data_IF_519994305280
#
_entry.id   IF_519994305280
#
_cell.length_a   1.000
_cell.length_b   1.000
_cell.length_c   1.000
_cell.angle_alpha   90.00
_cell.angle_beta   90.00
_cell.angle_gamma   90.00
#
_symmetry.space_group_name_H-M   'P 1'
#
loop_
_entity.id
_entity.type
_entity.pdbx_description
1 polymer ?
#
# COMPACT_ATOMS: atom_id res chain seq x y z
N UNK A 1 -14.04 -10.80 -9.14
CA UNK A 1 -13.88 -9.94 -8.94
C UNK A 1 -13.68 -8.75 -9.93
N UNK A 2 -14.87 -7.61 -9.87
CA UNK A 2 -14.56 -6.53 -11.10
C UNK A 2 -13.01 -5.82 -9.83
N UNK A 3 -12.27 -4.84 -10.85
CA UNK A 3 -10.91 -4.29 -9.82
C UNK A 3 -11.77 -3.02 -9.17
N UNK A 4 -10.69 -3.30 -8.09
CA UNK A 4 -11.08 -1.73 -7.09
C UNK A 4 -10.32 -1.11 -7.76
N UNK A 5 -10.95 0.08 -7.90
CA UNK A 5 -10.80 1.48 -8.39
C UNK A 5 -9.50 1.62 -7.12
N UNK A 6 -8.45 2.14 -7.26
CA UNK A 6 -7.54 2.66 -6.51
C UNK A 6 -6.62 3.42 -6.86
N UNK A 7 -6.36 4.93 -6.42
CA UNK A 7 -5.29 5.53 -6.25
C UNK A 7 -4.35 6.03 -5.27
N UNK A 8 -3.18 5.97 -5.71
CA UNK A 8 -2.28 6.23 -4.57
C UNK A 8 -2.50 7.65 -3.79
N UNK A 9 -2.51 7.66 -2.01
CA UNK A 9 -3.35 9.11 -1.79
C UNK A 9 -1.89 10.21 -1.16
N UNK A 10 -0.86 9.10 -0.30
CA UNK A 10 -0.05 9.65 0.42
C UNK A 10 0.90 8.63 1.18
N UNK A 11 1.99 8.45 1.19
CA UNK A 11 2.69 8.18 2.29
C UNK A 11 2.91 8.52 3.83
N UNK A 12 2.99 8.04 4.69
CA UNK A 12 3.30 8.22 5.72
C UNK A 12 4.13 7.63 6.67
N UNK A 13 5.27 8.53 7.62
CA UNK A 13 5.90 8.16 8.42
C UNK A 13 5.14 7.35 10.13
N UNK A 14 4.44 8.46 10.16
CA UNK A 14 3.62 7.94 11.54
C UNK A 14 2.24 7.24 11.24
N UNK A 15 1.52 6.23 12.37
CA UNK A 15 0.03 6.24 12.35
C UNK A 15 -0.47 7.41 12.10
N UNK A 16 -0.19 8.27 13.19
CA UNK A 16 -0.65 9.44 13.69
C UNK A 16 -0.62 10.90 11.70
N UNK A 17 -0.41 10.47 11.36
CA UNK A 17 0.08 10.91 10.05
C UNK A 17 -1.29 10.41 9.07
N UNK A 18 -2.09 9.33 9.36
CA UNK A 18 -2.58 8.73 8.46
C UNK A 18 -4.08 9.86 8.42
N UNK A 19 -5.07 9.95 7.22
CA UNK A 19 -5.51 10.25 6.91
C UNK A 19 -7.06 9.66 8.22
N UNK A 20 -8.41 10.44 8.17
CA UNK A 20 -9.52 10.31 9.26
C UNK A 20 -9.67 9.21 8.10
N UNK A 21 -10.72 7.88 8.43
CA UNK A 21 -11.23 7.18 7.96
C UNK A 21 -12.27 6.41 8.75
N UNK A 22 -13.66 5.96 8.24
CA UNK A 22 -14.33 5.25 8.73
C UNK A 22 -13.97 4.07 9.00
N UNK A 23 -13.34 3.06 8.13
CA UNK A 23 -12.58 1.53 7.87
C UNK A 23 -11.75 1.63 7.24
N UNK A 24 -10.70 0.74 7.22
CA UNK A 24 -9.61 0.90 6.52
C UNK A 24 -9.02 -0.71 6.62
N UNK A 25 -8.45 -1.46 5.35
CA UNK A 25 -7.48 -2.29 5.04
C UNK A 25 -6.19 -2.77 5.34
N UNK A 26 -5.56 -2.96 6.27
CA UNK A 26 -3.87 -3.18 6.95
C UNK A 26 -3.64 -4.08 5.63
N UNK A 27 -2.88 -4.09 4.93
CA UNK A 27 -1.81 -5.01 4.20
C UNK A 27 -0.50 -5.36 4.97
N UNK A 28 -0.20 -6.17 5.73
CA UNK A 28 1.34 -6.37 6.58
C UNK A 28 1.56 -7.43 6.42
N UNK A 29 3.30 -7.91 6.71
CA UNK A 29 4.07 -9.03 6.24
C UNK A 29 5.31 -8.57 6.00
N UNK A 30 6.38 -9.36 6.01
CA UNK A 30 7.76 -9.81 5.49
C UNK A 30 7.93 -8.22 4.35
N UNK A 31 9.54 -7.88 4.22
CA UNK A 31 10.08 -7.77 2.94
C UNK A 31 9.37 -8.61 1.42
N UNK A 32 9.02 -7.87 0.54
CA UNK A 32 9.05 -9.01 -0.66
C UNK A 32 8.05 -10.08 -0.65
N UNK A 33 7.44 -10.26 0.78
CA UNK A 33 6.25 -11.45 0.41
C UNK A 33 5.05 -11.34 -0.64
N UNK A 34 5.47 -10.27 -1.31
CA UNK A 34 4.13 -10.13 -2.63
C UNK A 34 2.86 -8.87 -1.94
N UNK A 35 3.42 -8.52 -1.40
CA UNK A 35 1.96 -7.10 -0.46
C UNK A 35 2.00 -5.84 -1.61
N UNK A 36 2.46 -5.62 -2.54
CA UNK A 36 2.35 -4.60 -3.36
C UNK A 36 1.85 -5.60 -4.83
N UNK A 37 2.30 -6.61 -4.60
CA UNK A 37 1.67 -7.88 -5.91
C UNK A 37 0.32 -8.36 -5.29
N UNK A 38 -0.25 -8.22 -4.27
CA UNK A 38 -1.60 -8.48 -4.09
C UNK A 38 -2.13 -7.08 -4.15
N UNK A 39 -1.83 -5.94 -3.75
CA UNK A 39 -2.86 -4.38 -4.04
C UNK A 39 -2.88 -4.36 -5.39
N UNK A 40 -2.13 -4.80 -6.25
CA UNK A 40 -1.76 -4.59 -7.44
C UNK A 40 -2.40 -5.11 -8.22
N UNK A 41 -3.13 -6.45 -7.90
CA UNK A 41 -3.61 -7.40 -8.63
C UNK A 41 -5.04 -6.97 -8.16
N UNK A 42 -5.21 -6.82 -7.26
CA UNK A 42 -6.38 -5.71 -6.65
C UNK A 42 -7.51 -4.65 -7.53
N UNK A 43 -6.30 -4.00 -8.05
CA UNK A 43 -6.58 -2.89 -8.70
C UNK A 43 -6.26 -2.63 -10.09
N UNK A 44 -6.10 -4.43 -10.73
CA UNK A 44 -5.60 -4.69 -11.81
C UNK A 44 -4.55 -3.53 -12.12
N UNK A 45 -3.73 -3.20 -11.97
CA UNK A 45 -2.50 -2.27 -12.61
C UNK A 45 -1.33 -3.24 -11.99
N UNK A 46 -0.16 -2.12 -12.95
CA UNK A 46 1.23 -3.23 -12.40
C UNK A 46 1.68 -2.42 -11.81
N UNK A 47 1.81 -0.96 -10.98
CA UNK A 47 2.52 0.13 -10.78
C UNK A 47 2.07 1.05 -10.10
N UNK A 48 0.56 0.53 -8.96
CA UNK A 48 0.03 1.61 -8.24
C UNK A 48 0.95 1.34 -7.19
N UNK A 49 1.16 -0.23 -6.55
CA UNK A 49 1.99 -0.43 -5.71
C UNK A 49 3.37 -0.77 -5.76
N UNK A 50 4.65 0.15 -5.49
CA UNK A 50 6.08 -0.01 -5.83
C UNK A 50 6.61 -1.23 -4.53
N UNK A 51 7.15 -2.26 -5.31
CA UNK A 51 8.29 -2.91 -4.27
C UNK A 51 9.77 -2.27 -3.96
N UNK A 52 9.80 -2.16 -2.93
CA UNK A 52 11.22 -1.14 -2.95
C UNK A 52 12.21 -2.68 -2.91
N UNK A 53 13.25 -2.48 -3.99
CA UNK A 53 14.34 -3.40 -4.05
C UNK A 53 15.49 -3.28 -3.05
N UNK A 54 15.68 -2.03 -2.24
CA UNK A 54 16.45 -1.67 -1.31
C UNK A 54 16.12 -2.22 0.20
N UNK A 55 16.54 -3.24 0.68
CA UNK A 55 15.93 -3.09 2.39
C UNK A 55 16.73 -1.98 3.01
N UNK A 56 16.34 -1.25 4.03
CA UNK A 56 16.89 -0.65 5.33
C UNK A 56 16.97 0.94 4.96
N UNK A 57 15.97 1.99 5.60
CA UNK A 57 16.17 3.08 6.53
C UNK A 57 14.75 3.47 6.84
N UNK A 58 13.91 3.94 6.26
CA UNK A 58 12.28 4.01 6.63
C UNK A 58 11.38 3.68 5.73
N UNK A 59 10.68 2.44 7.04
CA UNK A 59 9.21 2.06 6.20
C UNK A 59 8.66 3.11 6.40
N UNK A 60 7.71 3.38 4.92
CA UNK A 60 6.28 4.59 5.56
C UNK A 60 5.39 3.43 5.53
N UNK A 61 4.63 4.11 5.48
CA UNK A 61 2.82 3.36 5.26
C UNK A 61 2.15 4.28 4.27
N UNK A 62 1.44 3.24 3.24
CA UNK A 62 1.58 3.33 1.79
C UNK A 62 -0.23 3.45 1.75
N UNK A 63 -0.64 4.84 1.91
CA UNK A 63 -2.27 4.70 2.08
C UNK A 63 -2.65 4.71 0.18
N UNK A 64 -3.94 4.19 0.32
CA UNK A 64 -4.46 4.05 -1.25
C UNK A 64 -6.03 4.08 -0.82
N UNK A 65 -6.41 4.96 -1.88
CA UNK A 65 -7.91 5.06 -1.96
C UNK A 65 -9.11 4.43 -3.23
#
# INVERSE_FOLDING_TARGET
MPPIPMRFLKSATRVDDLPESDREVAVVGRSNVGKSSLINAFANRTRLAHTSKTPGRTQLINIFE
#
